data_IF_790417505310
#
_entry.id   IF_790417505310
#
_cell.length_a   1.000
_cell.length_b   1.000
_cell.length_c   1.000
_cell.angle_alpha   90.00
_cell.angle_beta   90.00
_cell.angle_gamma   90.00
#
_symmetry.space_group_name_H-M   'P 1'
#
loop_
_entity.id
_entity.type
_entity.pdbx_description
1 polymer ?
#
# COMPACT_ATOMS: atom_id res chain seq x y z
N UNK A 1 24.23 8.57 -27.29
CA UNK A 1 24.88 10.19 -26.72
C UNK A 1 24.89 9.76 -25.91
N UNK A 2 26.75 10.09 -25.03
CA UNK A 2 26.86 9.51 -24.21
C UNK A 2 26.19 10.27 -22.64
N UNK A 3 26.25 9.86 -21.72
CA UNK A 3 26.01 10.29 -20.23
C UNK A 3 26.78 8.95 -19.32
N UNK A 4 28.12 9.22 -18.74
CA UNK A 4 28.70 8.69 -17.83
C UNK A 4 27.80 9.17 -16.82
N UNK A 5 27.21 8.52 -15.98
CA UNK A 5 26.91 8.22 -14.83
C UNK A 5 27.96 7.28 -13.38
N UNK A 6 28.55 7.44 -12.72
CA UNK A 6 29.88 7.23 -11.90
C UNK A 6 29.00 6.37 -10.90
N UNK A 7 29.80 4.57 -10.49
CA UNK A 7 29.62 3.89 -9.95
C UNK A 7 29.74 4.76 -8.51
N UNK A 8 28.31 4.79 -7.48
CA UNK A 8 28.40 4.63 -6.04
C UNK A 8 27.43 3.26 -5.22
N UNK A 9 28.29 2.98 -4.97
CA UNK A 9 27.97 1.78 -3.87
C UNK A 9 26.32 2.17 -3.06
N UNK A 10 25.81 0.66 -3.58
CA UNK A 10 24.95 -0.31 -2.71
C UNK A 10 24.02 -1.32 -3.21
N UNK A 11 24.12 -2.46 -3.07
CA UNK A 11 23.12 -3.31 -4.00
C UNK A 11 21.87 -3.59 -2.90
N UNK A 12 21.15 -2.38 -2.79
CA UNK A 12 19.49 -2.85 -2.16
C UNK A 12 18.57 -2.56 -3.36
N UNK A 13 18.36 -3.30 -4.29
CA UNK A 13 17.47 -3.95 -4.88
C UNK A 13 16.01 -3.68 -4.35
N UNK A 14 15.72 -2.02 -4.13
CA UNK A 14 14.08 -1.54 -4.04
C UNK A 14 13.57 -1.86 -6.13
N UNK A 15 12.99 -2.80 -6.49
CA UNK A 15 12.56 -2.87 -7.70
C UNK A 15 11.24 -2.16 -7.55
N UNK A 16 11.17 -1.27 -8.52
CA UNK A 16 10.46 0.00 -9.11
C UNK A 16 8.93 -0.99 -9.07
N UNK A 17 7.91 0.10 -7.94
CA UNK A 17 6.37 -0.06 -8.55
C UNK A 17 6.38 1.18 -9.10
N UNK A 18 6.44 1.50 -10.89
CA UNK A 18 5.91 2.60 -11.29
C UNK A 18 4.50 1.93 -11.52
N UNK A 19 4.07 2.55 -10.72
CA UNK A 19 2.57 1.66 -10.75
C UNK A 19 1.68 2.85 -9.39
N UNK A 20 0.86 4.06 -9.58
CA UNK A 20 0.54 4.81 -8.41
C UNK A 20 1.45 4.98 -7.19
N UNK A 21 2.15 4.18 -6.84
CA UNK A 21 2.57 4.18 -5.54
C UNK A 21 1.83 3.50 -4.15
N UNK A 22 0.65 2.79 -4.54
CA UNK A 22 -0.18 2.01 -3.78
C UNK A 22 0.28 0.46 -3.62
N UNK A 23 0.63 -0.14 -2.82
CA UNK A 23 0.83 -1.64 -2.32
C UNK A 23 -0.54 -2.16 -2.75
N UNK A 24 -0.23 -3.41 -3.18
CA UNK A 24 -1.25 -3.79 -3.80
C UNK A 24 -1.42 -5.37 -2.47
N UNK A 25 -2.64 -5.86 -2.22
CA UNK A 25 -2.88 -6.44 -0.97
C UNK A 25 -3.58 -7.60 -0.80
N UNK A 26 -3.17 -8.87 -0.62
CA UNK A 26 -3.17 -10.31 -0.55
C UNK A 26 -4.90 -10.33 -0.14
N UNK A 27 -5.21 -9.52 1.09
CA UNK A 27 -6.01 -9.38 2.22
C UNK A 27 -6.18 -8.17 2.21
N UNK A 28 -7.41 -7.82 2.17
CA UNK A 28 -7.96 -6.12 2.34
C UNK A 28 -8.77 -5.78 3.46
N UNK A 29 -8.99 -7.10 4.18
CA UNK A 29 -8.95 -6.94 5.83
C UNK A 29 -8.05 -7.26 6.27
N UNK A 30 -6.40 -7.49 5.81
CA UNK A 30 -5.48 -7.42 6.51
C UNK A 30 -4.50 -7.45 6.14
N UNK A 31 -4.17 -5.94 5.82
CA UNK A 31 -3.22 -5.34 4.89
C UNK A 31 -2.32 -5.58 5.14
N UNK A 32 -0.90 -6.67 4.76
CA UNK A 32 0.25 -6.62 4.61
C UNK A 32 1.41 -5.72 3.78
N UNK A 33 1.74 -4.89 4.25
CA UNK A 33 3.33 -4.39 3.34
C UNK A 33 4.63 -4.59 3.81
N UNK A 34 5.27 -4.87 2.88
CA UNK A 34 6.26 -5.23 2.90
C UNK A 34 6.88 -6.18 4.25
N UNK A 35 5.99 -7.30 4.34
CA UNK A 35 5.77 -8.23 5.38
C UNK A 35 5.29 -7.95 6.64
N UNK A 36 4.85 -6.58 7.22
CA UNK A 36 4.41 -5.90 8.12
C UNK A 36 2.68 -5.83 7.70
N UNK A 37 2.45 -6.30 9.13
CA UNK A 37 0.76 -6.19 8.82
C UNK A 37 0.39 -4.45 9.33
N UNK A 38 -0.54 -4.05 8.60
CA UNK A 38 -0.83 -2.79 9.59
C UNK A 38 -2.34 -2.87 9.32
N UNK A 39 -3.07 -1.84 10.21
CA UNK A 39 -4.33 -1.63 9.98
C UNK A 39 -4.95 -0.98 8.47
N UNK A 40 -6.47 -1.31 8.29
CA UNK A 40 -6.58 -0.90 7.28
C UNK A 40 -6.68 1.09 7.37
N UNK A 41 -7.20 1.27 8.06
CA UNK A 41 -7.00 3.20 8.61
C UNK A 41 -5.04 3.38 8.21
N UNK A 42 -4.59 2.62 8.58
CA UNK A 42 -3.28 2.65 8.31
C UNK A 42 -2.45 2.98 7.19
N UNK A 43 -3.27 1.96 6.42
CA UNK A 43 -3.09 1.55 5.00
C UNK A 43 -3.60 2.78 4.05
N UNK A 44 -4.76 3.25 4.56
CA UNK A 44 -5.36 4.33 3.67
C UNK A 44 -4.72 5.83 4.11
N UNK A 45 -4.42 5.68 5.19
CA UNK A 45 -3.76 7.34 5.77
C UNK A 45 -2.55 7.54 5.33
N UNK A 46 -1.88 6.68 4.97
CA UNK A 46 -0.05 6.13 4.39
C UNK A 46 0.03 5.97 2.50
N UNK A 47 -0.60 5.20 2.01
CA UNK A 47 -1.19 5.27 0.51
C UNK A 47 -1.46 5.52 -0.38
N UNK A 48 -3.12 6.00 0.57
CA UNK A 48 -4.05 6.61 -0.35
C UNK A 48 -4.68 8.38 -0.05
N UNK A 49 -3.89 8.79 0.43
CA UNK A 49 -4.13 10.51 0.06
C UNK A 49 -3.76 10.82 -1.55
N UNK A 50 -4.61 11.13 -1.87
CA UNK A 50 -4.51 11.70 -3.47
C UNK A 50 -4.81 10.52 -4.43
N UNK A 51 -5.03 9.23 -4.30
CA UNK A 51 -4.78 8.25 -4.99
C UNK A 51 -6.63 7.62 -4.91
N UNK A 52 -7.44 8.45 -5.00
CA UNK A 52 -8.81 8.03 -5.01
C UNK A 52 -9.78 7.20 -6.21
N UNK A 53 -8.69 7.07 -7.32
CA UNK A 53 -8.89 5.92 -8.42
C UNK A 53 -8.68 4.83 -7.96
N UNK A 54 -7.64 4.80 -7.37
CA UNK A 54 -6.74 3.15 -6.59
C UNK A 54 -7.54 2.11 -6.35
N UNK A 55 -7.82 1.32 -7.29
CA UNK A 55 -8.74 0.25 -6.76
C UNK A 55 -8.31 -0.71 -5.47
N UNK A 56 -7.07 -0.83 -4.84
CA UNK A 56 -6.85 -1.02 -4.08
C UNK A 56 -7.37 0.00 -2.58
N UNK A 57 -7.20 1.32 -2.48
CA UNK A 57 -7.79 2.42 -1.71
C UNK A 57 -8.96 1.89 -2.10
N UNK A 58 -9.93 1.94 -2.62
CA UNK A 58 -11.26 2.05 -3.16
C UNK A 58 -11.94 0.30 -1.81
N UNK A 59 -11.06 -0.38 -2.61
CA UNK A 59 -11.48 -2.14 -1.25
C UNK A 59 -11.23 -2.31 -0.49
N UNK A 60 -9.79 -1.26 0.14
CA UNK A 60 -9.74 -1.10 1.42
C UNK A 60 -10.77 -0.17 2.09
N UNK A 61 -11.49 1.31 1.64
CA UNK A 61 -12.44 1.57 2.40
C UNK A 61 -13.39 0.86 2.53
N UNK A 62 -13.86 -0.10 1.32
CA UNK A 62 -15.19 -0.57 1.29
C UNK A 62 -15.57 -1.77 2.62
N UNK A 63 -14.08 -2.63 2.49
CA UNK A 63 -13.99 -3.51 3.66
C UNK A 63 -13.66 -2.89 4.95
N UNK A 64 -13.17 -1.89 4.91
CA UNK A 64 -13.26 -1.00 6.43
C UNK A 64 -14.72 -0.28 6.93
N UNK A 65 -15.41 -0.32 5.90
CA UNK A 65 -16.71 0.22 5.86
C UNK A 65 -17.82 -1.11 6.44
N UNK A 66 -17.79 -2.04 5.79
CA UNK A 66 -18.47 -3.06 5.49
C UNK A 66 -17.82 -3.92 7.50
N UNK A 67 -16.74 -3.85 7.40
CA UNK A 67 -16.24 -4.19 9.00
C UNK A 67 -17.07 -3.36 10.01
N UNK A 68 -16.93 -2.11 9.64
CA UNK A 68 -17.52 -1.45 10.76
C UNK A 68 -19.34 -1.34 10.94
N UNK A 69 -19.98 -2.00 9.50
CA UNK A 69 -21.30 -2.08 9.59
C UNK A 69 -21.59 -3.14 10.23
N UNK A 70 -21.22 -4.03 10.22
CA UNK A 70 -21.11 -5.36 10.78
C UNK A 70 -20.39 -5.95 12.68
N UNK A 71 -19.78 -4.77 12.84
CA UNK A 71 -19.11 -4.89 14.32
C UNK A 71 -17.97 -5.61 14.85
N UNK A 72 -17.42 -5.63 13.13
CA UNK A 72 -16.42 -6.65 13.36
C UNK A 72 -15.11 -5.22 13.79
N UNK A 73 -14.68 -5.73 15.15
CA UNK A 73 -13.20 -4.81 15.66
C UNK A 73 -12.24 -4.72 14.21
N UNK A 74 -11.86 -3.52 14.41
CA UNK A 74 -10.42 -3.27 13.90
C UNK A 74 -9.48 -3.80 14.38
N UNK A 75 -8.62 -4.91 13.44
CA UNK A 75 -7.60 -5.68 13.87
C UNK A 75 -6.42 -5.21 14.18
N UNK A 76 -5.92 -4.78 15.47
CA UNK A 76 -4.59 -4.13 15.44
C UNK A 76 -3.52 -4.41 14.68
#
# INVERSE_FOLDING_TARGET
MNFKVLICVVPVIFFAACGDGVPKLDDVHNPKVDGVRITMLQFLKKYCPGKVNSETCISVGKAMEYDFMHGVAPKP
#
